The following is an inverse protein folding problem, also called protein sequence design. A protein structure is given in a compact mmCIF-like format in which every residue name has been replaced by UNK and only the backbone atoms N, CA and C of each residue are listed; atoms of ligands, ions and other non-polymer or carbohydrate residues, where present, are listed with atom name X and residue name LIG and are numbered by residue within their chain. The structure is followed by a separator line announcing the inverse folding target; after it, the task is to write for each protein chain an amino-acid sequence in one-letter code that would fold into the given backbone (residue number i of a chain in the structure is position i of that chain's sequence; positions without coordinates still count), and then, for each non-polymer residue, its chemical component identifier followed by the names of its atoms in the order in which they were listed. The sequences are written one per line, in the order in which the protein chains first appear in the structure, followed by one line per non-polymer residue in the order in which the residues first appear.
data_IF_051131446803
#
_entry.id   IF_051131446803
#
_cell.length_a   1.000
_cell.length_b   1.000
_cell.length_c   1.000
_cell.angle_alpha   90.00
_cell.angle_beta   90.00
_cell.angle_gamma   90.00
#
_symmetry.space_group_name_H-M   'P 1'
#
loop_
_entity.id
_entity.type
_entity.pdbx_description
1 polymer ?
#
# COMPACT_ATOMS: atom_id res chain seq x y z
N UNK A 1 -8.25 -25.99 1.15
CA UNK A 1 -8.24 -26.21 -0.41
C UNK A 1 -7.45 -24.64 -0.53
N UNK A 2 -6.63 -25.18 -1.03
CA UNK A 2 -5.97 -23.89 -1.73
C UNK A 2 -7.17 -23.68 -2.88
N UNK A 3 -7.29 -21.92 -3.00
CA UNK A 3 -8.43 -21.31 -3.89
C UNK A 3 -7.13 -20.34 -4.20
N UNK A 4 -7.40 -19.78 -6.12
CA UNK A 4 -6.82 -18.96 -6.40
C UNK A 4 -7.01 -17.24 -5.69
N UNK A 5 -8.29 -17.44 -5.17
CA UNK A 5 -8.25 -15.62 -4.65
C UNK A 5 -7.79 -15.49 -3.23
N UNK A 6 -7.62 -16.37 -2.73
CA UNK A 6 -6.81 -16.82 -1.35
C UNK A 6 -5.46 -16.41 -1.66
N UNK A 7 -4.42 -16.38 -3.04
CA UNK A 7 -3.39 -15.88 -3.22
C UNK A 7 -3.26 -14.45 -3.32
N UNK A 8 -4.66 -13.66 -3.87
CA UNK A 8 -4.61 -11.88 -4.08
C UNK A 8 -4.71 -11.67 -2.70
N UNK A 9 -3.95 -10.24 -2.82
CA UNK A 9 -3.90 -9.06 -1.88
C UNK A 9 -5.16 -8.82 -1.33
N UNK A 10 -5.41 -9.09 -0.54
CA UNK A 10 -6.95 -8.02 0.51
C UNK A 10 -7.25 -6.67 -0.03
N UNK A 11 -8.22 -6.70 -0.48
CA UNK A 11 -8.58 -5.37 -0.88
C UNK A 11 -8.43 -4.18 -0.51
N UNK A 12 -8.14 -3.74 0.94
CA UNK A 12 -7.84 -3.04 1.32
C UNK A 12 -6.55 -2.62 1.58
N UNK A 13 -5.70 -3.68 0.89
CA UNK A 13 -4.29 -3.49 0.93
C UNK A 13 -3.94 -2.66 -0.80
N UNK A 14 -5.20 -3.45 -1.55
CA UNK A 14 -4.81 -2.83 -2.59
C UNK A 14 -5.30 -1.49 -2.53
N UNK A 15 -6.27 -1.24 -1.90
CA UNK A 15 -6.91 0.61 -1.49
C UNK A 15 -5.52 1.23 -1.23
N UNK A 16 -4.97 1.10 0.26
CA UNK A 16 -3.96 1.70 0.11
C UNK A 16 -2.85 1.42 -0.43
N UNK A 17 -2.43 0.95 -1.23
CA UNK A 17 -1.62 0.65 -2.36
C UNK A 17 -1.91 2.25 -4.07
N UNK A 18 -3.52 2.01 -4.18
CA UNK A 18 -3.71 2.59 -5.00
C UNK A 18 -3.23 4.17 -4.89
N UNK A 19 -3.80 4.57 -3.47
CA UNK A 19 -4.01 5.95 -3.44
C UNK A 19 -2.95 6.54 -3.00
N UNK A 20 -1.89 5.79 -2.38
CA UNK A 20 -0.42 5.72 -1.85
C UNK A 20 0.57 6.40 -3.24
N UNK A 21 -0.22 5.62 -4.27
CA UNK A 21 0.69 5.73 -5.87
C UNK A 21 0.00 6.78 -6.33
N UNK A 22 -1.33 7.41 -5.97
CA UNK A 22 -1.96 8.27 -6.97
C UNK A 22 -1.52 9.72 -6.22
N UNK A 23 -1.17 9.57 -5.04
CA UNK A 23 -0.92 10.74 -4.08
C UNK A 23 0.75 10.99 -3.75
N UNK A 24 1.50 9.68 -4.36
CA UNK A 24 2.40 9.84 -4.00
C UNK A 24 2.99 10.13 -2.62
N UNK A 25 2.35 9.91 -1.66
CA UNK A 25 2.10 10.85 -0.14
C UNK A 25 1.55 9.73 0.54
N UNK A 26 2.03 8.88 2.38
CA UNK A 26 0.85 8.31 2.72
C UNK A 26 0.10 9.25 3.59
N UNK A 27 0.84 10.58 3.47
CA UNK A 27 -0.25 11.45 4.23
C UNK A 27 -1.60 11.90 3.75
N UNK A 28 -1.61 11.70 2.45
CA UNK A 28 -2.71 12.21 1.54
C UNK A 28 -3.34 10.99 1.17
N UNK A 29 -3.01 9.42 1.10
CA UNK A 29 -3.63 8.57 0.95
C UNK A 29 -4.34 8.33 2.13
N UNK A 30 -3.97 8.65 3.74
CA UNK A 30 -4.36 8.04 4.59
C UNK A 30 -5.79 9.25 4.60
N UNK A 31 -6.12 10.28 4.05
CA UNK A 31 -6.67 10.94 4.03
C UNK A 31 -7.96 10.91 2.93
N UNK A 32 -7.52 10.92 1.99
CA UNK A 32 -8.52 10.28 0.72
C UNK A 32 -9.35 9.02 1.22
N UNK A 33 -9.26 7.81 2.17
CA UNK A 33 -9.33 7.05 2.45
C UNK A 33 -10.05 6.80 4.42
N UNK A 34 -9.94 8.13 4.50
CA UNK A 34 -10.37 8.33 6.08
C UNK A 34 -9.68 7.19 7.16
N UNK A 35 -8.36 6.80 6.77
CA UNK A 35 -7.55 6.00 7.97
C UNK A 35 -6.50 7.13 8.20
N UNK A 36 -5.60 6.26 9.27
CA UNK A 36 -4.41 6.86 9.72
C UNK A 36 -3.55 6.82 8.99
N UNK A 37 -2.28 7.09 8.92
CA UNK A 37 -1.19 6.65 8.16
C UNK A 37 -0.53 5.17 8.65
N UNK A 38 -0.63 4.82 9.69
CA UNK A 38 -0.01 3.58 10.23
C UNK A 38 -0.82 3.16 9.22
N UNK A 39 -2.35 3.01 9.63
CA UNK A 39 -3.00 2.21 8.38
C UNK A 39 -2.50 2.09 7.19
N UNK A 40 -2.98 3.31 6.57
CA UNK A 40 -2.17 2.90 5.30
C UNK A 40 -0.64 2.37 4.40
N UNK A 41 0.21 2.32 6.15
CA UNK A 41 1.32 1.98 6.35
C UNK A 41 1.60 0.32 5.78
N UNK A 42 0.34 0.20 6.58
CA UNK A 42 0.49 -1.85 6.96
C UNK A 42 0.30 -1.80 5.63
N UNK A 43 -0.95 -1.56 5.48
CA UNK A 43 -1.53 -2.09 4.13
C UNK A 43 -0.59 -2.28 3.08
N UNK A 44 0.16 -1.15 2.90
CA UNK A 44 1.17 -1.17 1.74
C UNK A 44 2.51 -1.80 1.96
N UNK A 45 2.71 -2.25 3.39
CA UNK A 45 3.63 -3.42 3.77
C UNK A 45 3.31 -4.54 3.77
N UNK A 46 1.69 -5.13 3.98
CA UNK A 46 1.03 -6.32 3.89
C UNK A 46 1.46 -6.47 2.08
N UNK A 47 1.04 -5.63 1.02
CA UNK A 47 1.33 -6.19 -0.20
C UNK A 47 2.53 -6.29 -0.91
N UNK A 48 3.48 -5.56 0.04
CA UNK A 48 5.11 -5.51 -0.09
C UNK A 48 5.52 -7.25 -0.09
N UNK A 49 4.72 -7.54 1.16
CA UNK A 49 5.08 -8.65 2.14
C UNK A 49 4.86 -9.91 0.89
N UNK A 50 3.47 -9.83 0.30
CA UNK A 50 3.32 -10.69 -0.58
C UNK A 50 3.79 -10.74 -2.06
N UNK A 51 3.74 -9.91 -2.12
CA UNK A 51 4.65 -9.83 -3.18
C UNK A 51 5.84 -10.24 -3.61
N UNK A 52 6.46 -10.17 -2.51
CA UNK A 52 8.12 -10.11 -2.09
C UNK A 52 9.17 -9.00 -2.49
N UNK A 53 8.52 -8.10 -2.45
CA UNK A 53 9.01 -6.77 -3.17
C UNK A 53 8.52 -5.57 -2.95
N UNK A 54 9.42 -4.56 -2.38
CA UNK A 54 8.91 -3.19 -1.95
C UNK A 54 8.38 -2.71 -3.61
N UNK A 55 7.62 -1.85 -3.07
CA UNK A 55 6.55 -1.05 -4.44
C UNK A 55 6.87 0.18 -4.25
N UNK A 56 7.42 0.86 -2.94
CA UNK A 56 7.52 2.14 -2.71
C UNK A 56 9.33 2.54 -2.17
N UNK A 57 9.59 3.26 -2.41
CA UNK A 57 10.98 4.07 -1.79
C UNK A 57 10.49 5.64 -1.23
N UNK A 58 10.82 5.63 0.30
CA UNK A 58 10.44 6.77 0.89
C UNK A 58 11.53 7.51 1.34
N UNK A 59 11.12 8.56 1.23
CA UNK A 59 11.85 9.54 1.65
C UNK A 59 11.43 10.21 2.76
N UNK A 60 11.84 11.21 3.03
CA UNK A 60 11.68 12.17 4.61
C UNK A 60 9.69 12.54 4.05
N UNK A 61 9.44 12.90 3.41
CA UNK A 61 8.57 13.65 3.74
C UNK A 61 7.59 12.83 2.41
N UNK A 62 8.03 11.76 1.74
CA UNK A 62 7.23 11.40 0.35
C UNK A 62 7.71 10.14 -0.09
N UNK A 63 6.91 9.76 -0.53
CA UNK A 63 7.22 8.34 -1.36
C UNK A 63 7.22 8.13 -3.39
N UNK A 64 7.74 7.57 -3.01
CA UNK A 64 8.05 7.22 -5.07
C UNK A 64 8.16 5.58 -5.40
N UNK A 65 7.36 5.30 -6.22
CA UNK A 65 7.28 3.75 -6.55
C UNK A 65 8.36 3.26 -7.25
N UNK A 66 8.84 1.96 -7.20
CA UNK A 66 10.27 1.37 -7.59
C UNK A 66 9.78 1.08 -8.89
N UNK A 67 10.75 1.11 -9.59
CA UNK A 67 10.71 0.47 -10.71
C UNK A 67 10.32 -0.97 -11.13
#
# INVERSE_FOLDING_TARGET
MAHPLLNLPPLDALRGFVAAARRLSITAAAQDLCLTQSAVSRQIQALEERLGTPLFVRGNRSIALTD
#
